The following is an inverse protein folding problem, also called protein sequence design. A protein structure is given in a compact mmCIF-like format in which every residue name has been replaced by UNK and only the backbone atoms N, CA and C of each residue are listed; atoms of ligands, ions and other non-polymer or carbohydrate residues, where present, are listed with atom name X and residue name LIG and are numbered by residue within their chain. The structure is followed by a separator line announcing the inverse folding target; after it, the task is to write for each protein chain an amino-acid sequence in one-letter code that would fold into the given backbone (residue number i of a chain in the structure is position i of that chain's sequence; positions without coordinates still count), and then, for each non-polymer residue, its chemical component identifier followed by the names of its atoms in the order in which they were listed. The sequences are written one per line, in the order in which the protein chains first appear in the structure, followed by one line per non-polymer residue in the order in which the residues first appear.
data_IF_637912008519
#
_entry.id   IF_637912008519
#
_cell.length_a   1.000
_cell.length_b   1.000
_cell.length_c   1.000
_cell.angle_alpha   90.00
_cell.angle_beta   90.00
_cell.angle_gamma   90.00
#
_symmetry.space_group_name_H-M   'P 1'
#
loop_
_entity.id
_entity.type
_entity.pdbx_description
1 polymer ?
#
# COMPACT_ATOMS: atom_id res chain seq x y z
N UNK A 1 -21.04 13.95 -6.87
CA UNK A 1 -20.13 12.86 -6.34
C UNK A 1 -18.79 13.12 -5.78
N UNK A 2 -18.48 12.77 -4.27
CA UNK A 2 -16.74 13.14 -3.96
C UNK A 2 -15.73 11.93 -4.30
N UNK A 3 -14.99 12.43 -5.58
CA UNK A 3 -14.22 11.46 -6.08
C UNK A 3 -12.89 11.19 -4.66
N UNK A 4 -13.29 10.03 -4.24
CA UNK A 4 -12.02 9.75 -3.13
C UNK A 4 -10.72 9.44 -3.84
N UNK A 5 -9.39 10.36 -3.50
CA UNK A 5 -8.65 9.89 -3.88
C UNK A 5 -7.97 8.19 -4.00
N UNK A 6 -6.99 7.69 -4.79
CA UNK A 6 -6.45 6.32 -4.44
C UNK A 6 -5.35 6.83 -2.96
N UNK A 7 -5.12 5.55 -2.81
CA UNK A 7 -4.21 5.48 -1.93
C UNK A 7 -3.35 4.03 -1.61
N UNK A 8 -2.18 3.64 -1.21
CA UNK A 8 -1.09 2.74 -0.97
C UNK A 8 -1.70 2.26 0.09
N UNK A 9 -2.10 1.34 0.44
CA UNK A 9 -2.07 0.24 1.28
C UNK A 9 -1.54 -0.75 1.89
N UNK A 10 -1.03 -0.94 3.18
CA UNK A 10 0.10 -1.45 3.55
C UNK A 10 0.03 -2.76 3.85
N UNK A 11 -0.75 -4.11 3.78
CA UNK A 11 -0.78 -5.49 3.68
C UNK A 11 0.09 -6.06 4.76
N UNK A 12 -0.47 -7.00 5.76
CA UNK A 12 0.25 -7.56 6.40
C UNK A 12 -0.09 -9.08 6.85
N UNK A 13 0.58 -10.07 6.13
CA UNK A 13 0.16 -11.45 6.29
C UNK A 13 0.34 -11.64 7.67
N UNK A 14 -0.38 -13.01 7.93
CA UNK A 14 -0.39 -14.13 9.15
C UNK A 14 1.37 -14.55 9.41
N UNK A 15 2.02 -15.05 8.29
CA UNK A 15 3.33 -15.53 8.26
C UNK A 15 4.48 -14.37 8.15
N UNK A 16 4.11 -13.61 9.29
CA UNK A 16 5.08 -12.07 8.63
C UNK A 16 5.41 -11.03 7.43
N UNK A 17 5.19 -11.70 6.16
CA UNK A 17 5.34 -11.14 5.10
C UNK A 17 4.30 -9.82 5.10
N UNK A 18 4.80 -8.45 4.18
CA UNK A 18 4.15 -7.37 4.27
C UNK A 18 4.50 -7.33 2.50
N UNK A 19 3.61 -6.61 1.91
CA UNK A 19 3.65 -6.17 0.83
C UNK A 19 2.58 -4.91 1.03
N UNK A 20 2.97 -4.15 -0.27
CA UNK A 20 1.63 -2.85 -0.30
C UNK A 20 0.90 -3.23 -1.89
N UNK A 21 -0.48 -2.78 -1.67
CA UNK A 21 -1.69 -2.18 -3.03
C UNK A 21 -1.96 -0.50 -3.25
N UNK A 22 -1.91 -0.77 -4.26
CA UNK A 22 -2.71 0.47 -4.68
C UNK A 22 -4.41 0.45 -4.77
N UNK A 23 -4.71 1.26 -4.36
CA UNK A 23 -6.25 1.03 -3.92
C UNK A 23 -6.78 2.70 -4.49
N UNK A 24 -7.67 1.95 -4.98
CA UNK A 24 -8.59 2.99 -5.73
C UNK A 24 -9.32 4.06 -4.07
N UNK A 25 -9.64 5.18 -4.60
CA UNK A 25 -10.53 6.04 -3.42
C UNK A 25 -11.30 4.98 -2.87
N UNK A 26 -12.28 3.98 -3.54
CA UNK A 26 -13.42 3.41 -3.18
C UNK A 26 -13.12 2.32 -2.42
N UNK A 27 -11.99 1.92 -2.26
CA UNK A 27 -11.35 0.56 -1.91
C UNK A 27 -11.23 -0.87 -2.64
N UNK A 28 -11.20 -0.07 -4.13
CA UNK A 28 -11.10 -1.64 -4.89
C UNK A 28 -9.58 -1.61 -5.05
N UNK A 29 -8.77 -2.54 -5.23
CA UNK A 29 -8.02 -2.88 -5.40
C UNK A 29 -7.02 -2.78 -7.23
N UNK A 30 -6.44 -1.69 -7.22
CA UNK A 30 -5.82 -1.42 -8.56
C UNK A 30 -4.30 -2.51 -9.18
N UNK A 31 -3.84 -2.37 -8.07
CA UNK A 31 -2.09 -3.27 -8.64
C UNK A 31 -2.07 -3.60 -7.02
N UNK A 32 -0.87 -4.17 -7.39
CA UNK A 32 0.21 -4.05 -5.45
C UNK A 32 1.70 -4.76 -5.47
N UNK A 33 2.58 -4.42 -4.75
CA UNK A 33 3.85 -4.66 -5.25
C UNK A 33 4.62 -6.36 -5.85
N UNK A 34 5.14 -6.65 -6.53
CA UNK A 34 5.62 -7.83 -6.63
C UNK A 34 6.79 -8.15 -6.04
N UNK A 35 7.34 -7.61 -5.21
CA UNK A 35 8.53 -7.51 -3.92
C UNK A 35 7.36 -7.73 -3.16
N UNK A 36 7.47 -8.96 -1.98
CA UNK A 36 7.38 -9.65 -0.85
C UNK A 36 8.56 -8.87 0.01
N UNK A 37 8.06 -8.89 1.27
CA UNK A 37 9.11 -8.46 2.48
C UNK A 37 9.00 -9.20 3.54
N UNK A 38 9.71 -9.76 4.22
CA UNK A 38 9.78 -10.51 5.71
C UNK A 38 9.53 -9.76 6.68
N UNK A 39 10.32 -8.42 6.19
CA UNK A 39 10.10 -7.40 7.59
C UNK A 39 9.19 -6.00 7.35
N UNK A 40 8.78 -5.45 8.51
CA UNK A 40 7.69 -4.19 8.33
C UNK A 40 8.14 -2.80 7.81
N UNK A 41 9.99 -2.86 8.33
CA UNK A 41 10.47 -1.51 7.99
C UNK A 41 10.55 -1.13 6.57
N UNK A 42 11.65 -1.97 5.87
CA UNK A 42 11.39 -2.08 4.36
C UNK A 42 10.23 -2.10 3.97
N UNK A 43 9.34 -2.70 4.14
CA UNK A 43 7.91 -2.73 3.47
C UNK A 43 7.34 -1.06 3.69
N UNK A 44 7.24 -0.75 5.00
CA UNK A 44 6.58 0.47 4.65
C UNK A 44 7.76 1.99 4.07
N UNK A 45 9.13 1.58 4.24
CA UNK A 45 9.93 2.38 3.11
C UNK A 45 9.72 1.87 2.01
N UNK A 46 9.38 0.94 1.35
CA UNK A 46 9.23 0.86 -0.29
C UNK A 46 7.47 1.65 -0.55
N UNK A 47 6.77 1.20 0.23
CA UNK A 47 5.25 1.87 0.57
C UNK A 47 5.45 3.36 0.16
N UNK A 48 6.30 3.98 1.15
CA UNK A 48 6.22 4.90 1.29
C UNK A 48 7.07 6.03 -0.25
N UNK A 49 7.98 5.44 -0.57
CA UNK A 49 8.87 5.57 -1.71
C UNK A 49 7.46 5.46 -2.85
N UNK A 50 6.62 4.79 -3.68
CA UNK A 50 5.61 4.11 -3.99
C UNK A 50 4.80 5.64 -3.80
N UNK A 51 4.35 5.78 -2.66
CA UNK A 51 3.39 7.02 -2.03
C UNK A 51 3.75 8.38 -2.61
N UNK A 52 5.08 9.01 -2.33
CA UNK A 52 5.88 9.78 -2.78
C UNK A 52 5.90 10.22 -4.53
N UNK A 53 6.23 8.62 -5.25
CA UNK A 53 6.23 8.80 -6.63
C UNK A 53 4.70 9.07 -7.34
N UNK A 54 3.80 8.46 -6.78
CA UNK A 54 2.31 8.61 -7.16
C UNK A 54 1.47 9.55 -6.45
N UNK A 55 1.90 10.54 -5.67
CA UNK A 55 1.53 11.89 -4.96
C UNK A 55 0.25 11.12 -4.13
N UNK A 56 0.47 9.98 -3.87
CA UNK A 56 -0.26 9.51 -2.91
C UNK A 56 -0.27 9.16 -1.40
N UNK A 57 -1.46 9.17 -0.28
CA UNK A 57 -1.51 8.72 0.81
C UNK A 57 -0.89 7.25 1.19
N UNK A 58 0.25 7.06 2.04
CA UNK A 58 -0.31 5.37 2.44
C UNK A 58 -0.92 5.21 3.58
N UNK A 59 -1.66 4.41 3.75
CA UNK A 59 -2.78 3.32 4.37
C UNK A 59 -2.46 2.26 5.36
N UNK A 60 -2.64 2.20 6.60
CA UNK A 60 -2.36 0.67 7.02
C UNK A 60 -3.64 0.05 6.92
N UNK A 61 -3.59 -1.03 6.64
CA UNK A 61 -4.89 -1.93 7.11
C UNK A 61 -4.68 -2.34 8.18
N UNK A 62 -6.67 -1.90 8.79
CA UNK A 62 -7.12 -1.76 10.06
C UNK A 62 -7.78 -3.05 10.49
#
# INVERSE_FOLDING_TARGET
MSIKKPYIQIHKTDINYCYWKLMSGNGVKIAHSQKVWYDMKPCRASAHRAAVTLSLEVRNEK
#
